data_IF_011346563945
#
_entry.id   IF_011346563945
#
_cell.length_a   1.000
_cell.length_b   1.000
_cell.length_c   1.000
_cell.angle_alpha   90.00
_cell.angle_beta   90.00
_cell.angle_gamma   90.00
#
_symmetry.space_group_name_H-M   'P 1'
#
loop_
_entity.id
_entity.type
_entity.pdbx_description
1 polymer ?
#
# COMPACT_ATOMS: atom_id res chain seq x y z
N UNK A 1 3.90 24.97 2.60
CA UNK A 1 4.55 24.13 3.54
C UNK A 1 3.94 22.85 3.33
N UNK A 2 3.43 21.80 2.29
CA UNK A 2 3.10 20.58 1.38
C UNK A 2 4.00 20.11 1.24
N UNK A 3 4.74 20.55 0.36
CA UNK A 3 6.00 19.99 -0.28
C UNK A 3 7.03 19.47 1.33
N UNK A 4 7.26 20.35 1.80
CA UNK A 4 8.72 20.23 2.80
C UNK A 4 7.98 19.04 3.82
N UNK A 5 6.52 19.03 3.86
CA UNK A 5 6.18 17.87 5.47
C UNK A 5 6.37 16.37 3.87
N UNK A 6 5.58 16.86 2.97
CA UNK A 6 5.63 15.56 2.42
C UNK A 6 7.27 14.76 2.31
N UNK A 7 7.93 16.11 1.79
CA UNK A 7 9.23 15.13 1.80
C UNK A 7 9.83 14.83 3.00
N UNK A 8 9.23 15.07 4.24
CA UNK A 8 10.30 14.78 5.62
C UNK A 8 9.26 13.21 5.64
N UNK A 9 7.94 13.32 5.23
CA UNK A 9 7.43 11.95 5.52
C UNK A 9 7.66 10.61 4.80
N UNK A 10 8.32 11.19 3.06
CA UNK A 10 8.89 9.89 2.43
C UNK A 10 10.49 9.71 2.93
N UNK A 11 10.86 10.75 4.00
CA UNK A 11 12.06 10.41 4.35
C UNK A 11 12.59 9.64 5.53
N UNK A 12 11.20 9.87 6.18
CA UNK A 12 11.10 9.22 7.82
C UNK A 12 10.86 7.82 7.28
N UNK A 13 10.07 6.84 6.47
CA UNK A 13 9.99 5.55 5.82
C UNK A 13 11.57 5.08 5.04
N UNK A 14 12.12 6.22 4.68
CA UNK A 14 12.93 5.50 3.41
C UNK A 14 13.89 4.78 3.93
N UNK A 15 14.27 4.45 4.96
CA UNK A 15 15.44 4.00 5.23
C UNK A 15 14.81 2.28 6.75
N UNK A 16 13.51 2.90 6.97
CA UNK A 16 13.25 1.39 7.53
C UNK A 16 12.84 0.53 7.10
N UNK A 17 12.58 -1.11 7.90
CA UNK A 17 12.83 -2.31 7.49
C UNK A 17 10.91 -2.08 7.10
N UNK A 18 10.62 -3.24 6.54
CA UNK A 18 9.62 -3.23 6.44
C UNK A 18 8.48 -3.44 7.74
N UNK A 19 9.22 -4.60 9.05
CA UNK A 19 9.36 -4.98 9.91
C UNK A 19 8.42 -3.69 11.03
N UNK A 20 9.69 -2.41 10.87
CA UNK A 20 9.73 -1.61 11.51
C UNK A 20 8.46 -0.37 11.11
N UNK A 21 8.08 -0.31 9.78
CA UNK A 21 6.95 0.27 8.82
C UNK A 21 5.64 -0.40 9.45
N UNK A 22 5.57 -1.70 9.12
CA UNK A 22 4.79 -2.41 10.26
C UNK A 22 3.92 -2.15 11.55
N UNK A 23 5.45 -2.30 12.13
CA UNK A 23 5.05 -1.65 13.73
C UNK A 23 4.74 -0.19 14.01
N UNK A 24 4.96 0.54 13.50
CA UNK A 24 4.60 1.95 13.14
C UNK A 24 3.15 2.41 12.92
N UNK A 25 2.58 1.49 11.95
CA UNK A 25 1.32 1.24 11.51
C UNK A 25 0.45 0.71 12.94
N UNK A 26 0.92 -0.27 13.04
CA UNK A 26 -0.27 -0.75 14.36
C UNK A 26 0.23 -0.21 15.58
N UNK A 27 1.11 0.39 16.18
CA UNK A 27 1.29 1.43 16.82
C UNK A 27 -0.01 2.91 16.41
N UNK A 28 0.40 3.30 15.76
CA UNK A 28 -0.47 4.51 15.23
C UNK A 28 -2.41 3.91 15.38
N UNK A 29 -2.62 2.95 14.69
CA UNK A 29 -3.97 2.66 14.83
C UNK A 29 -4.40 2.32 16.10
N UNK A 30 -3.71 1.57 16.80
CA UNK A 30 -3.80 1.48 18.71
C UNK A 30 -4.15 2.52 19.17
N UNK A 31 -3.87 3.49 18.89
CA UNK A 31 -4.27 4.75 19.24
C UNK A 31 -5.20 5.08 19.38
N UNK A 32 -6.13 4.71 18.60
CA UNK A 32 -7.47 4.62 18.50
C UNK A 32 -8.46 3.68 18.64
N UNK A 33 -9.38 3.73 19.58
CA UNK A 33 -10.23 2.38 20.06
C UNK A 33 -11.35 2.36 18.84
N UNK A 34 -12.19 3.57 18.87
CA UNK A 34 -12.98 3.63 17.81
C UNK A 34 -13.14 2.99 16.70
N UNK A 35 -13.89 2.43 15.83
CA UNK A 35 -13.25 1.99 14.07
C UNK A 35 -13.61 3.44 13.47
N UNK A 36 -14.85 4.55 13.64
CA UNK A 36 -14.94 5.82 13.20
C UNK A 36 -13.72 6.46 12.79
N UNK A 37 -12.58 6.08 13.93
CA UNK A 37 -11.57 7.35 14.16
C UNK A 37 -10.51 6.30 13.15
N UNK A 38 -10.61 5.31 12.96
CA UNK A 38 -9.61 4.06 12.25
C UNK A 38 -9.96 4.42 10.49
N UNK A 39 -11.08 4.57 10.83
CA UNK A 39 -11.50 4.75 9.04
C UNK A 39 -11.45 6.62 8.70
N UNK A 40 -11.14 7.09 9.49
CA UNK A 40 -10.85 8.57 9.38
C UNK A 40 -9.37 8.74 9.09
N UNK A 41 -8.71 8.13 10.32
CA UNK A 41 -7.32 8.08 9.79
C UNK A 41 -6.60 7.69 7.95
N UNK A 42 -7.87 6.26 7.77
CA UNK A 42 -7.27 5.72 6.48
C UNK A 42 -7.72 6.51 5.73
N UNK A 43 -8.53 7.04 5.31
CA UNK A 43 -9.11 8.75 4.23
C UNK A 43 -7.93 9.45 4.34
N UNK A 44 -7.35 10.15 5.29
CA UNK A 44 -6.43 10.91 5.69
C UNK A 44 -5.03 10.30 4.98
N UNK A 45 -5.24 8.94 5.21
CA UNK A 45 -3.74 8.81 4.62
C UNK A 45 -3.63 8.38 2.58
N UNK A 46 -4.96 8.06 2.31
CA UNK A 46 -5.86 8.20 1.19
C UNK A 46 -5.43 9.00 0.70
N UNK A 47 -5.04 10.80 1.19
CA UNK A 47 -5.04 11.74 0.45
C UNK A 47 -3.30 12.01 0.32
N UNK A 48 -2.50 11.54 0.70
CA UNK A 48 -0.75 10.89 0.71
C UNK A 48 -0.39 9.92 -0.16
N UNK A 49 -1.37 9.08 -1.13
CA UNK A 49 -0.90 8.51 -2.10
C UNK A 49 -0.56 8.76 -2.84
N UNK A 50 1.01 8.30 -3.36
CA UNK A 50 1.43 8.47 -4.37
C UNK A 50 0.62 8.18 -6.06
N UNK A 51 0.29 9.27 -6.58
CA UNK A 51 -1.17 8.82 -7.67
C UNK A 51 -0.03 8.62 -8.74
N UNK A 52 -0.95 7.54 -9.02
CA UNK A 52 -0.77 6.73 -10.64
C UNK A 52 -0.72 8.58 -11.54
N UNK A 53 0.33 7.72 -12.85
CA UNK A 53 0.10 8.34 -14.14
C UNK A 53 -0.84 8.25 -15.12
N UNK A 54 -1.44 9.30 -15.36
CA UNK A 54 -2.73 8.97 -15.92
C UNK A 54 -2.75 8.45 -17.47
N UNK A 55 -1.05 8.06 -17.32
CA UNK A 55 -1.35 6.90 -18.85
C UNK A 55 -1.73 5.30 -18.61
N UNK A 56 -1.17 5.13 -17.08
CA UNK A 56 -1.65 3.96 -16.42
C UNK A 56 -2.92 3.21 -15.98
N UNK A 57 -3.70 4.55 -15.95
CA UNK A 57 -5.20 4.64 -15.07
C UNK A 57 -6.21 3.69 -16.61
N UNK A 58 -5.80 2.26 -17.08
CA UNK A 58 -6.08 1.62 -18.07
C UNK A 58 -6.96 0.21 -17.37
N UNK A 59 -7.05 -0.59 -18.47
CA UNK A 59 -7.60 -1.87 -17.73
C UNK A 59 -6.71 -2.51 -17.42
N UNK A 60 -5.07 -2.46 -17.97
CA UNK A 60 -4.29 -3.56 -17.85
C UNK A 60 -3.57 -3.13 -16.07
N UNK A 61 -3.92 -2.29 -15.62
CA UNK A 61 -3.09 -1.24 -14.23
C UNK A 61 -4.44 -1.85 -13.53
N UNK A 62 -5.74 -2.31 -14.02
CA UNK A 62 -6.99 -2.17 -13.09
C UNK A 62 -6.60 -3.47 -12.07
N UNK A 63 -7.03 -3.21 -10.99
CA UNK A 63 -7.08 -5.08 -9.67
C UNK A 63 -8.08 -5.45 -10.02
N UNK A 64 -8.45 -6.39 -10.46
CA UNK A 64 -9.82 -7.65 -10.57
C UNK A 64 -10.22 -7.25 -9.25
N UNK A 65 -11.26 -7.64 -9.19
CA UNK A 65 -11.79 -8.32 -7.24
C UNK A 65 -12.18 -7.46 -6.40
N UNK A 66 -12.11 -6.16 -6.87
CA UNK A 66 -12.57 -5.05 -6.35
C UNK A 66 -13.91 -3.99 -6.83
N UNK A 67 -14.77 -3.66 -5.72
CA UNK A 67 -16.04 -3.53 -5.90
C UNK A 67 -15.96 -1.57 -6.51
N UNK A 68 -14.98 -1.17 -5.87
CA UNK A 68 -14.46 0.24 -6.48
C UNK A 68 -13.51 0.20 -7.52
N UNK A 69 -13.04 0.81 -7.98
CA UNK A 69 -11.97 0.81 -9.30
C UNK A 69 -10.57 1.30 -8.81
N UNK A 70 -9.58 0.36 -8.71
CA UNK A 70 -8.47 0.87 -8.16
C UNK A 70 -7.45 0.18 -9.28
N UNK A 71 -6.74 1.46 -9.56
CA UNK A 71 -5.53 1.35 -10.59
C UNK A 71 -4.25 1.55 -9.47
N UNK A 72 -3.15 0.45 -9.63
CA UNK A 72 -1.90 -0.05 -9.19
C UNK A 72 -0.79 0.01 -10.57
N UNK A 73 0.45 0.70 -9.87
CA UNK A 73 1.45 0.18 -11.41
C UNK A 73 2.60 0.11 -9.93
N UNK A 74 3.72 -0.29 -10.59
CA UNK A 74 4.96 -0.34 -9.82
C UNK A 74 5.93 0.01 -10.43
N UNK A 75 6.75 0.47 -10.17
CA UNK A 75 8.11 0.66 -10.81
C UNK A 75 9.59 0.30 -10.55
N UNK A 76 10.56 -0.14 -11.08
CA UNK A 76 12.15 -0.61 -10.23
C UNK A 76 13.05 0.42 -10.16
N UNK A 77 13.49 1.02 -9.23
CA UNK A 77 14.36 1.50 -9.19
C UNK A 77 15.58 1.67 -8.41
N UNK A 78 16.56 1.75 -8.99
CA UNK A 78 17.78 1.28 -7.95
C UNK A 78 17.80 0.25 -6.93
N UNK A 79 17.33 -1.22 -7.45
CA UNK A 79 16.85 -1.95 -6.89
C UNK A 79 15.27 -2.33 -5.93
N UNK A 80 15.13 -0.88 -5.79
CA UNK A 80 13.79 -1.39 -4.98
C UNK A 80 12.70 -0.42 -5.90
N UNK A 81 11.34 -1.31 -5.52
CA UNK A 81 9.79 -1.41 -5.72
C UNK A 81 9.13 -0.34 -5.41
N UNK A 82 8.82 0.89 -6.33
CA UNK A 82 7.64 2.00 -5.93
C UNK A 82 6.71 2.13 -6.35
N UNK A 83 5.93 1.75 -5.64
CA UNK A 83 4.19 1.84 -6.18
C UNK A 83 3.50 3.36 -6.12
N UNK A 84 2.70 3.21 -6.89
CA UNK A 84 1.52 4.19 -7.21
C UNK A 84 0.45 3.69 -7.24
N UNK A 85 -0.44 4.20 -7.33
CA UNK A 85 -1.84 3.96 -7.60
C UNK A 85 -3.24 5.44 -6.93
N UNK A 86 -4.50 4.91 -7.56
CA UNK A 86 -5.60 5.70 -7.74
C UNK A 86 -6.66 4.74 -7.42
N UNK A 87 -7.56 5.13 -6.69
CA UNK A 87 -9.24 4.36 -6.92
C UNK A 87 -10.41 5.86 -6.56
N UNK A 88 -11.44 5.13 -7.19
CA UNK A 88 -12.51 6.46 -7.14
C UNK A 88 -13.87 6.56 -5.54
N UNK A 89 -13.02 5.73 -4.53
CA UNK A 89 -13.64 5.30 -3.36
C UNK A 89 -12.13 5.75 -2.35
N UNK A 90 -12.73 6.85 -1.55
CA UNK A 90 -11.68 7.25 -0.44
C UNK A 90 -11.18 6.20 0.92
N UNK A 91 -12.29 5.36 1.02
CA UNK A 91 -11.38 4.19 1.79
C UNK A 91 -10.79 3.81 1.26
N UNK A 92 -11.19 2.75 -0.33
CA UNK A 92 -9.94 1.85 -0.39
C UNK A 92 -9.12 2.90 -1.15
N UNK A 93 -8.66 3.84 -1.35
CA UNK A 93 -7.77 4.97 -1.53
C UNK A 93 -6.64 4.35 -0.38
N UNK A 94 -7.99 4.92 1.06
CA UNK A 94 -6.58 4.63 1.86
C UNK A 94 -6.21 3.44 2.54
N UNK A 95 -6.87 2.35 1.86
CA UNK A 95 -6.09 0.98 2.13
C UNK A 95 -5.33 0.79 1.31
N UNK A 96 -5.26 1.02 0.01
CA UNK A 96 -4.01 0.63 -0.90
C UNK A 96 -2.73 1.55 -0.65
N UNK A 97 -2.78 2.83 -0.41
CA UNK A 97 -1.86 3.85 0.25
C UNK A 97 -0.97 3.20 1.76
N UNK A 98 -1.93 2.57 2.46
CA UNK A 98 -1.52 1.84 3.68
C UNK A 98 -0.46 0.56 2.95
N UNK A 99 -0.79 -0.26 1.94
CA UNK A 99 -0.17 -1.26 1.70
C UNK A 99 1.16 -0.14 1.30
N UNK A 100 1.19 0.51 0.26
CA UNK A 100 2.30 1.52 -0.69
C UNK A 100 2.96 2.36 0.41
N UNK A 101 2.52 2.72 1.60
CA UNK A 101 3.62 2.64 2.77
C UNK A 101 4.68 1.64 3.23
N UNK A 102 4.10 0.31 3.65
CA UNK A 102 4.68 -0.73 4.00
C UNK A 102 5.63 -1.44 2.53
N UNK A 103 5.18 -1.68 1.68
CA UNK A 103 6.45 -2.08 -0.07
C UNK A 103 6.82 -1.23 -0.11
N UNK A 104 6.32 0.29 -1.03
CA UNK A 104 6.98 0.93 -1.30
C UNK A 104 9.29 1.38 -1.26
N UNK A 105 9.45 1.35 -2.09
CA UNK A 105 10.84 1.80 -1.53
C UNK A 105 11.89 0.49 -1.32
N UNK A 106 11.36 -1.09 -1.12
CA UNK A 106 11.55 -2.46 -0.29
C UNK A 106 12.29 -2.90 -1.39
N UNK A 107 13.18 -4.07 -1.44
CA UNK A 107 13.64 -4.58 -2.49
C UNK A 107 12.31 -5.92 -3.04
N UNK A 108 12.38 -6.30 -3.74
CA UNK A 108 11.61 -7.13 -3.95
C UNK A 108 11.53 -8.64 -3.23
N UNK A 109 12.62 -8.95 -2.81
CA UNK A 109 12.97 -10.16 -1.76
C UNK A 109 12.09 -9.71 -0.66
N UNK A 110 12.64 -8.70 -0.19
CA UNK A 110 11.97 -8.19 1.00
C UNK A 110 10.14 -8.04 0.93
N UNK A 111 9.67 -7.65 0.15
CA UNK A 111 8.56 -7.46 0.07
C UNK A 111 7.62 -8.64 -0.16
N UNK A 112 8.13 -9.95 -0.86
CA UNK A 112 7.94 -11.55 -0.61
C UNK A 112 7.93 -11.88 0.73
N UNK A 113 9.14 -11.92 1.19
CA UNK A 113 9.74 -12.00 2.58
C UNK A 113 8.40 -11.68 3.50
N UNK A 114 7.83 -10.54 3.65
CA UNK A 114 6.75 -9.87 4.33
C UNK A 114 5.69 -10.87 5.10
N UNK A 115 6.11 -10.09 6.29
CA UNK A 115 4.80 -10.84 7.30
C UNK A 115 3.84 -10.23 7.29
N UNK A 116 2.61 -10.79 7.11
CA UNK A 116 1.41 -9.83 6.59
C UNK A 116 0.28 -9.91 7.95
N UNK A 117 0.96 -10.58 9.20
CA UNK A 117 0.34 -10.39 10.30
C UNK A 117 -0.24 -8.82 11.19
N UNK A 118 0.18 -7.96 10.47
CA UNK A 118 -0.30 -6.88 10.89
C UNK A 118 -1.48 -6.72 10.97
N UNK A 119 -2.04 -7.03 9.53
CA UNK A 119 -3.22 -6.35 8.73
C UNK A 119 -4.67 -7.18 9.90
N UNK A 120 -4.05 -8.35 10.81
CA UNK A 120 -5.12 -8.79 11.21
C UNK A 120 -4.33 -8.37 13.10
N UNK A 121 -3.42 -7.31 13.17
CA UNK A 121 -3.42 -7.01 14.34
C UNK A 121 -4.00 -5.83 14.39
N UNK A 122 -4.06 -4.85 13.27
CA UNK A 122 -4.76 -3.62 13.44
C UNK A 122 -6.50 -3.96 13.17
N UNK A 123 -6.87 -5.24 12.82
CA UNK A 123 -8.09 -5.82 12.58
C UNK A 123 -8.90 -5.51 11.39
N UNK A 124 -8.24 -4.93 10.32
CA UNK A 124 -8.64 -4.33 8.71
C UNK A 124 -9.36 -5.74 8.71
N UNK A 125 -9.20 -6.82 8.47
CA UNK A 125 -10.06 -7.85 7.73
C UNK A 125 -11.54 -7.80 8.63
N UNK A 126 -11.70 -7.99 9.66
CA UNK A 126 -12.46 -8.06 10.44
C UNK A 126 -13.63 -6.54 10.74
N UNK A 127 -12.98 -5.89 10.24
CA UNK A 127 -13.91 -4.48 10.57
C UNK A 127 -14.07 -4.09 9.09
N UNK A 128 -13.59 -4.44 8.08
CA UNK A 128 -13.93 -4.54 6.30
C UNK A 128 -15.48 -5.10 5.84
N UNK A 129 -16.29 -4.63 5.10
CA UNK A 129 -17.43 -5.55 4.47
C UNK A 129 -16.44 -6.69 3.73
N UNK A 130 -17.30 -7.50 2.81
CA UNK A 130 -16.42 -9.04 3.09
C UNK A 130 -16.23 -8.46 1.48
N UNK A 131 -16.72 -7.47 0.77
CA UNK A 131 -16.36 -7.36 -0.44
C UNK A 131 -14.98 -6.78 -0.39
N UNK A 132 -14.67 -5.44 0.46
CA UNK A 132 -13.81 -4.70 1.27
C UNK A 132 -12.72 -5.41 1.22
N UNK A 133 -12.66 -6.20 2.22
CA UNK A 133 -11.98 -7.20 2.38
C UNK A 133 -10.80 -8.39 1.06
N UNK A 134 -11.88 -8.96 0.03
CA UNK A 134 -11.73 -9.29 -0.84
C UNK A 134 -11.06 -8.20 -1.55
N UNK A 135 -11.16 -7.11 -1.74
CA UNK A 135 -10.75 -6.02 -2.56
C UNK A 135 -8.79 -6.02 -2.05
N UNK A 136 -8.52 -6.01 -0.58
CA UNK A 136 -7.60 -5.75 0.21
C UNK A 136 -6.67 -7.03 -0.28
N UNK A 137 -7.31 -8.39 -0.57
CA UNK A 137 -6.12 -9.63 -0.47
C UNK A 137 -5.50 -9.57 -2.13
N UNK A 138 -6.93 -8.86 -3.03
CA UNK A 138 -6.45 -8.41 -4.37
C UNK A 138 -5.25 -7.79 -4.69
N UNK A 139 -5.61 -6.43 -3.96
CA UNK A 139 -4.40 -5.57 -3.81
C UNK A 139 -3.12 -6.23 -3.68
N UNK A 140 -3.17 -6.46 -2.34
CA UNK A 140 -1.65 -7.65 -2.15
C UNK A 140 -1.71 -8.49 -2.68
N UNK A 141 -1.98 -8.93 -3.38
CA UNK A 141 -1.65 -10.30 -4.39
C UNK A 141 -1.34 -9.27 -5.76
N UNK A 142 -1.89 -8.05 -5.87
CA UNK A 142 -1.62 -7.77 -7.00
C UNK A 142 0.39 -7.15 -6.87
N UNK A 143 0.45 -6.49 -5.92
CA UNK A 143 1.75 -5.80 -5.03
C UNK A 143 2.39 -7.03 -4.88
N UNK A 144 2.08 -8.00 -4.65
CA UNK A 144 3.10 -9.48 -4.51
C UNK A 144 3.87 -10.02 -5.73
N UNK A 145 2.79 -9.79 -6.82
CA UNK A 145 2.61 -10.36 -8.23
C UNK A 145 3.96 -9.38 -9.03
N UNK A 146 3.77 -7.95 -8.16
CA UNK A 146 5.05 -6.86 -9.12
C UNK A 146 6.41 -7.23 -8.73
N UNK A 147 6.28 -7.62 -7.16
CA UNK A 147 7.64 -7.53 -6.30
C UNK A 147 7.98 -9.00 -7.17
N UNK A 148 7.84 -10.42 -7.62
CA UNK A 148 8.00 -11.37 -8.14
C UNK A 148 8.32 -11.24 -9.38
N UNK A 149 7.58 -10.45 -10.41
CA UNK A 149 8.25 -10.32 -11.71
C UNK A 149 9.49 -9.24 -12.03
N UNK A 150 9.44 -8.61 -10.80
CA UNK A 150 11.04 -7.73 -10.50
C UNK A 150 12.42 -8.15 -10.46
N UNK A 151 11.73 -9.26 -9.38
CA UNK A 151 12.92 -10.45 -8.87
C UNK A 151 13.32 -11.23 -9.99
N UNK A 152 12.45 -11.62 -10.75
CA UNK A 152 12.61 -12.42 -11.39
C UNK A 152 13.59 -12.04 -12.63
N UNK A 153 13.63 -10.84 -13.12
CA UNK A 153 13.65 -9.90 -14.16
C UNK A 153 15.37 -9.82 -13.58
N UNK A 154 15.51 -9.26 -12.28
CA UNK A 154 16.90 -8.84 -11.63
C UNK A 154 17.67 -10.27 -12.04
N UNK A 155 16.90 -11.33 -11.75
CA UNK A 155 17.74 -12.69 -11.11
C UNK A 155 18.42 -13.01 -13.04
N UNK A 156 17.48 -12.22 -14.44
CA UNK A 156 18.13 -12.60 -15.30
C UNK A 156 19.26 -11.32 -16.00
N UNK A 157 19.85 -10.97 -15.39
CA UNK A 157 20.65 -9.53 -15.39
C UNK A 157 22.04 -10.08 -15.25
#
# INVERSE_FOLDING_TARGET
MGAALFYYFCTKFQDMTIKEIQDSIVEDFSMFDDWMDRYAMLIEMGKECPIIDAKYRDEAHLINGCQSRVWLNAELKDGKVYYSADSDAVITKGIVNLLIKVFSGQTPEDILAADLSFLDEIGLKEHLSPTRSNGLLAMLKQMLLYAEAYKLKEGQS
#
